data_IF_728728839141
#
_entry.id   IF_728728839141
#
_cell.length_a   1.000
_cell.length_b   1.000
_cell.length_c   1.000
_cell.angle_alpha   90.00
_cell.angle_beta   90.00
_cell.angle_gamma   90.00
#
_symmetry.space_group_name_H-M   'P 1'
#
loop_
_entity.id
_entity.type
_entity.pdbx_description
1 polymer ?
#
# COMPACT_ATOMS: atom_id res chain seq x y z
N UNK A 1 -20.27 -4.37 -2.11
CA UNK A 1 -20.01 -3.15 -1.02
C UNK A 1 -20.52 -3.20 0.34
N UNK A 2 -21.98 -4.03 0.73
CA UNK A 2 -21.53 -4.33 2.23
C UNK A 2 -20.89 -4.23 3.12
N UNK A 3 -19.96 -5.44 2.84
CA UNK A 3 -19.05 -6.24 3.46
C UNK A 3 -17.69 -5.06 4.06
N UNK A 4 -17.23 -4.09 2.38
CA UNK A 4 -16.59 -2.78 2.77
C UNK A 4 -16.99 -2.34 4.25
N UNK A 5 -18.35 -1.56 4.05
CA UNK A 5 -18.91 -0.91 5.19
C UNK A 5 -18.99 -1.70 6.51
N UNK A 6 -19.04 -2.48 6.32
CA UNK A 6 -18.86 -3.23 7.55
C UNK A 6 -17.43 -3.58 8.59
N UNK A 7 -16.37 -4.07 7.38
CA UNK A 7 -15.40 -4.32 7.69
C UNK A 7 -14.66 -2.19 8.26
N UNK A 8 -15.13 -1.54 7.12
CA UNK A 8 -14.39 -0.04 8.27
C UNK A 8 -15.16 0.55 9.38
N UNK A 9 -16.30 0.11 9.01
CA UNK A 9 -17.38 0.17 11.03
C UNK A 9 -16.63 -0.42 11.93
N UNK A 10 -16.56 -2.16 11.70
CA UNK A 10 -15.42 -2.62 12.52
C UNK A 10 -14.27 -1.95 13.17
N UNK A 11 -13.48 -1.23 12.32
CA UNK A 11 -12.31 -0.70 12.52
C UNK A 11 -12.22 0.37 12.63
N UNK A 12 -13.53 1.54 13.16
CA UNK A 12 -13.93 3.00 13.32
C UNK A 12 -13.70 3.72 12.96
N UNK A 13 -13.68 3.52 11.19
CA UNK A 13 -13.21 4.06 10.63
C UNK A 13 -14.63 4.95 9.98
N UNK A 14 -14.71 6.53 9.90
CA UNK A 14 -15.82 7.41 9.64
C UNK A 14 -16.58 6.82 8.55
N UNK A 15 -17.50 7.01 7.91
CA UNK A 15 -17.97 6.79 6.60
C UNK A 15 -19.18 7.42 6.56
N UNK A 16 -19.17 8.66 5.55
CA UNK A 16 -20.60 9.64 5.10
C UNK A 16 -20.80 8.73 3.20
N UNK A 17 -22.14 8.70 3.15
CA UNK A 17 -22.40 9.06 2.04
C UNK A 17 -21.98 10.00 1.25
N UNK A 18 -22.05 9.98 -0.43
CA UNK A 18 -21.93 11.53 -0.94
C UNK A 18 -22.77 11.28 -2.51
N UNK A 19 -22.76 11.93 -2.79
CA UNK A 19 -23.48 11.99 -4.77
C UNK A 19 -21.89 11.64 -5.64
N UNK A 20 -22.19 10.65 -6.50
CA UNK A 20 -21.34 10.21 -7.69
C UNK A 20 -20.44 11.63 -7.75
N UNK A 21 -21.29 12.90 -8.43
CA UNK A 21 -20.12 14.43 -8.45
C UNK A 21 -19.67 14.38 -7.61
N UNK A 22 -19.56 14.33 -6.48
CA UNK A 22 -18.67 14.62 -5.41
C UNK A 22 -17.50 13.58 -5.08
N UNK A 23 -17.47 12.51 -5.44
CA UNK A 23 -16.56 11.51 -5.58
C UNK A 23 -15.56 11.68 -6.97
N UNK A 24 -16.59 12.23 -8.04
CA UNK A 24 -15.76 11.96 -9.23
C UNK A 24 -14.37 13.28 -8.98
N UNK A 25 -15.50 14.31 -8.56
CA UNK A 25 -14.49 15.52 -7.93
C UNK A 25 -13.49 15.59 -7.38
N UNK A 26 -13.21 14.39 -6.95
CA UNK A 26 -11.94 14.01 -5.31
C UNK A 26 -10.99 13.39 -6.06
N UNK A 27 -10.85 12.67 -7.33
CA UNK A 27 -9.65 11.93 -7.68
C UNK A 27 -9.49 11.88 -9.20
N UNK A 28 -9.16 11.41 -10.00
CA UNK A 28 -8.73 11.39 -11.19
C UNK A 28 -8.87 10.52 -11.89
N UNK A 29 -8.87 9.09 -11.03
CA UNK A 29 -9.01 7.97 -11.57
C UNK A 29 -10.94 7.27 -11.42
N UNK A 30 -10.45 6.27 -11.21
CA UNK A 30 -11.73 5.00 -11.62
C UNK A 30 -12.03 4.71 -9.86
N UNK A 31 -13.01 5.85 -8.94
CA UNK A 31 -13.41 5.12 -7.52
C UNK A 31 -14.02 4.41 -7.32
N UNK A 32 -15.11 3.83 -8.39
CA UNK A 32 -15.82 2.90 -8.14
C UNK A 32 -16.68 2.45 -7.01
N UNK A 33 -17.22 3.90 -6.60
CA UNK A 33 -18.50 4.01 -5.59
C UNK A 33 -17.55 4.41 -4.04
N UNK A 34 -16.27 4.49 -4.17
CA UNK A 34 -15.99 4.64 -2.66
C UNK A 34 -14.72 5.71 -2.83
N UNK A 35 -14.12 6.32 -2.10
CA UNK A 35 -12.87 6.80 -2.09
C UNK A 35 -12.70 7.07 -0.21
N UNK A 36 -11.73 6.89 -0.20
CA UNK A 36 -10.98 6.93 1.38
C UNK A 36 -9.68 8.05 1.55
N UNK A 37 -10.40 9.05 2.55
CA UNK A 37 -9.47 10.06 2.66
C UNK A 37 -8.29 9.47 3.99
N UNK A 38 -7.12 9.79 3.81
CA UNK A 38 -6.15 9.64 4.52
C UNK A 38 -5.82 10.76 5.25
N UNK A 39 -5.56 10.85 6.30
CA UNK A 39 -5.07 12.43 7.24
C UNK A 39 -3.56 12.42 6.50
N UNK A 40 -3.23 13.50 6.59
CA UNK A 40 -1.81 14.00 6.64
C UNK A 40 -0.93 13.60 7.88
N UNK A 41 -0.10 13.19 7.72
CA UNK A 41 0.94 12.26 8.78
C UNK A 41 0.78 10.81 9.00
N UNK A 42 0.13 10.16 7.97
CA UNK A 42 0.21 8.42 7.92
C UNK A 42 2.09 8.18 8.08
N UNK A 43 2.77 7.53 8.97
CA UNK A 43 4.08 7.78 9.12
C UNK A 43 4.48 6.54 8.15
N UNK A 44 5.74 7.05 8.09
CA UNK A 44 6.48 5.58 6.83
C UNK A 44 6.22 4.06 7.31
N UNK A 45 5.99 3.73 8.50
CA UNK A 45 5.55 2.84 9.22
C UNK A 45 3.86 2.87 8.93
N UNK A 46 3.01 3.87 8.90
CA UNK A 46 1.90 3.36 8.56
C UNK A 46 1.33 3.01 6.91
N UNK A 47 2.34 3.04 5.88
CA UNK A 47 2.39 2.99 4.74
C UNK A 47 3.32 1.59 4.45
N UNK A 48 4.03 0.90 5.28
CA UNK A 48 4.70 -0.21 5.09
C UNK A 48 5.85 -0.08 4.50
N UNK A 49 6.65 1.47 4.81
CA UNK A 49 7.83 1.69 4.74
C UNK A 49 8.54 1.20 6.02
N UNK A 50 9.57 0.26 5.77
CA UNK A 50 10.57 -0.40 6.89
C UNK A 50 11.87 0.40 7.30
N UNK A 51 12.49 0.63 8.21
CA UNK A 51 13.64 1.10 8.19
C UNK A 51 14.72 0.08 8.41
N UNK A 52 16.13 -0.18 7.58
CA UNK A 52 16.91 -0.97 7.44
C UNK A 52 17.36 -2.10 8.02
N UNK A 53 17.20 -1.64 10.08
CA UNK A 53 17.09 -2.15 10.92
C UNK A 53 16.07 -3.35 10.94
N UNK A 54 14.98 -2.63 11.12
CA UNK A 54 13.55 -3.11 10.93
C UNK A 54 13.53 -4.80 10.24
N UNK A 55 14.06 -4.21 8.85
CA UNK A 55 14.30 -5.38 7.44
C UNK A 55 15.45 -6.30 7.79
N UNK A 56 16.68 -6.06 8.51
CA UNK A 56 17.85 -7.09 9.00
C UNK A 56 16.77 -7.65 10.47
N UNK A 57 15.84 -7.77 11.21
CA UNK A 57 15.57 -8.50 11.88
C UNK A 57 14.33 -9.08 11.72
N UNK A 58 13.50 -8.84 10.54
CA UNK A 58 12.69 -9.63 9.66
C UNK A 58 13.39 -11.06 9.24
N UNK A 59 14.46 -10.55 8.82
CA UNK A 59 15.03 -11.59 7.43
C UNK A 59 16.07 -12.61 8.63
N UNK A 60 16.24 -12.10 9.95
CA UNK A 60 17.25 -13.02 10.60
C UNK A 60 16.41 -13.87 11.26
N UNK A 61 14.78 -13.73 11.79
CA UNK A 61 14.16 -14.11 12.46
C UNK A 61 13.36 -15.12 11.24
N UNK A 62 13.56 -15.05 10.43
CA UNK A 62 12.61 -15.63 9.13
C UNK A 62 13.46 -16.90 9.22
N UNK A 63 12.97 -18.76 8.89
CA UNK A 63 13.68 -20.07 8.62
C UNK A 63 13.70 -19.82 7.22
N UNK A 64 12.83 -18.81 6.11
CA UNK A 64 12.35 -19.16 5.27
C UNK A 64 12.30 -17.18 4.29
N UNK A 65 13.13 -16.29 4.85
CA UNK A 65 13.22 -15.06 5.06
C UNK A 65 13.04 -15.20 2.62
N UNK A 66 12.31 -14.55 2.00
CA UNK A 66 12.44 -14.56 0.52
C UNK A 66 12.46 -12.90 0.45
N UNK A 67 12.99 -12.18 -0.29
CA UNK A 67 13.52 -10.93 -0.65
C UNK A 67 13.33 -10.71 -2.11
N UNK A 68 12.82 -9.16 -2.86
CA UNK A 68 12.31 -8.78 -4.05
C UNK A 68 13.30 -7.81 -3.92
N UNK A 69 14.16 -7.15 -5.02
CA UNK A 69 14.85 -6.48 -4.77
C UNK A 69 14.19 -5.84 -6.62
N UNK A 70 13.72 -4.51 -6.86
CA UNK A 70 13.53 -3.96 -7.58
C UNK A 70 14.52 -2.85 -8.18
N UNK A 71 15.19 -3.03 -8.96
CA UNK A 71 16.63 -1.77 -9.29
C UNK A 71 15.82 -1.39 -11.21
N UNK A 72 16.02 -0.19 -11.09
CA UNK A 72 15.50 0.44 -12.30
C UNK A 72 13.73 0.63 -12.79
N UNK A 73 13.29 0.00 -11.78
CA UNK A 73 11.77 0.09 -11.76
C UNK A 73 10.99 1.36 -11.25
N UNK A 74 10.76 2.41 -12.71
CA UNK A 74 10.34 3.62 -12.00
C UNK A 74 9.00 3.86 -12.76
N UNK A 75 8.26 3.35 -13.11
CA UNK A 75 7.33 3.26 -13.47
C UNK A 75 6.11 2.93 -12.31
N UNK A 76 5.39 3.70 -11.69
CA UNK A 76 4.39 3.30 -10.45
C UNK A 76 3.07 1.91 -10.58
N UNK A 77 3.03 1.68 -11.85
CA UNK A 77 1.76 0.45 -12.60
C UNK A 77 2.83 -0.36 -12.50
N UNK A 78 4.05 -1.01 -13.00
CA UNK A 78 5.16 -1.62 -12.64
C UNK A 78 5.41 -2.45 -11.08
N UNK A 79 5.54 -1.18 -10.25
CA UNK A 79 5.56 -1.27 -9.21
C UNK A 79 4.64 -2.00 -8.14
N UNK A 80 3.33 -1.36 -8.90
CA UNK A 80 2.46 -2.01 -7.90
C UNK A 80 1.38 -3.35 -8.57
N UNK A 81 2.24 -4.29 -9.87
CA UNK A 81 2.34 -5.40 -10.15
C UNK A 81 3.11 -6.06 -9.14
N UNK A 82 4.73 -5.39 -9.62
CA UNK A 82 5.84 -6.18 -8.95
C UNK A 82 4.96 -6.49 -6.80
N UNK A 83 4.87 -5.32 -6.41
CA UNK A 83 4.63 -5.76 -4.99
C UNK A 83 3.00 -6.62 -4.49
N UNK A 84 2.13 -6.71 -5.97
CA UNK A 84 0.98 -7.76 -5.58
C UNK A 84 1.33 -9.20 -6.09
N UNK A 85 2.33 -9.16 -6.83
CA UNK A 85 2.97 -10.57 -7.27
C UNK A 85 4.13 -10.80 -6.28
N UNK A 86 4.82 -10.16 -5.09
CA UNK A 86 5.53 -10.51 -4.29
C UNK A 86 4.72 -10.89 -2.85
N UNK A 87 3.38 -10.14 -2.62
CA UNK A 87 2.70 -10.59 -1.65
C UNK A 87 2.16 -11.89 -2.05
N UNK A 88 1.47 -11.90 -3.24
CA UNK A 88 1.24 -13.40 -3.58
C UNK A 88 2.18 -14.89 -3.08
N UNK A 89 3.62 -13.75 -3.34
CA UNK A 89 4.44 -15.16 -3.57
C UNK A 89 5.47 -15.25 -2.07
N UNK A 90 4.39 -14.59 -0.91
CA UNK A 90 5.37 -14.41 -0.01
C UNK A 90 6.62 -14.05 0.41
N UNK A 91 6.96 -13.31 -0.06
CA UNK A 91 7.93 -12.04 -0.24
C UNK A 91 8.20 -11.54 1.13
N UNK A 92 8.78 -11.79 1.77
CA UNK A 92 9.06 -10.77 3.23
C UNK A 92 9.29 -9.59 2.93
N UNK A 93 10.15 -9.03 2.39
CA UNK A 93 10.34 -7.62 1.56
C UNK A 93 10.77 -7.00 0.40
N UNK A 94 10.21 -5.97 0.01
CA UNK A 94 10.65 -5.34 -1.17
C UNK A 94 11.28 -4.32 -1.43
N UNK A 95 12.55 -4.95 -1.95
CA UNK A 95 13.64 -3.26 -1.65
C UNK A 95 13.83 -2.79 -2.44
N UNK A 96 13.63 -1.29 -3.28
CA UNK A 96 14.18 -0.30 -4.02
C UNK A 96 14.41 1.10 -4.15
N UNK A 97 14.59 1.66 -4.65
CA UNK A 97 15.50 2.66 -4.77
C UNK A 97 14.73 3.80 -4.34
N UNK A 98 14.43 4.80 -3.07
CA UNK A 98 13.69 6.08 -2.64
C UNK A 98 13.51 7.16 -3.48
N UNK A 99 14.43 7.37 -4.40
CA UNK A 99 14.45 8.20 -5.70
C UNK A 99 14.28 7.47 -6.55
N UNK A 100 14.13 8.25 -7.78
CA UNK A 100 14.12 6.98 -9.13
C UNK A 100 15.41 7.08 -9.82
N UNK A 101 16.19 6.01 -9.54
CA UNK A 101 17.51 5.77 -9.83
C UNK A 101 17.70 6.51 -11.57
N UNK A 102 18.98 7.41 -11.40
CA UNK A 102 19.70 7.86 -12.53
C UNK A 102 19.54 7.74 -13.81
#
# INVERSE_FOLDING_TARGET
MQALLTLARNQGVSISQAEKSDLDGRVSGRHQGVVAVLHAGATADAIGMMAEGELIDRVTQSAEALLLILDGVTDPHNLGACLRSADAAGVTAVIFPKDKSA
#
